data_IF_016643574667
#
_entry.id   IF_016643574667
#
_cell.length_a   1.000
_cell.length_b   1.000
_cell.length_c   1.000
_cell.angle_alpha   90.00
_cell.angle_beta   90.00
_cell.angle_gamma   90.00
#
_symmetry.space_group_name_H-M   'P 1'
#
loop_
_entity.id
_entity.type
_entity.pdbx_description
1 polymer ?
#
# COMPACT_ATOMS: atom_id res chain seq x y z
N UNK A 1 9.23 8.91 9.56
CA UNK A 1 9.96 8.24 7.73
C UNK A 1 9.24 6.78 7.84
N UNK A 2 8.45 5.77 8.59
CA UNK A 2 7.63 5.01 9.23
C UNK A 2 6.19 4.85 8.01
N UNK A 3 5.76 6.19 8.37
CA UNK A 3 4.42 6.46 7.83
C UNK A 3 4.15 7.04 6.84
N UNK A 4 5.31 7.63 6.07
CA UNK A 4 5.71 7.77 4.77
C UNK A 4 5.83 6.57 3.69
N UNK A 5 6.51 5.34 3.83
CA UNK A 5 7.00 4.28 3.41
C UNK A 5 5.56 3.70 3.43
N UNK A 6 4.94 3.11 4.29
CA UNK A 6 3.80 2.47 4.52
C UNK A 6 2.66 3.47 3.96
N UNK A 7 2.27 4.42 4.03
CA UNK A 7 1.55 4.98 2.71
C UNK A 7 2.03 4.90 1.41
N UNK A 8 3.44 5.03 0.77
CA UNK A 8 3.74 4.73 -0.64
C UNK A 8 3.27 3.13 -0.58
N UNK A 9 3.60 1.93 0.37
CA UNK A 9 3.78 0.65 0.15
C UNK A 9 2.22 0.46 0.10
N UNK A 10 1.30 0.92 0.80
CA UNK A 10 -0.50 1.03 0.65
C UNK A 10 -1.03 1.40 -0.56
N UNK A 11 -0.23 2.39 -0.91
CA UNK A 11 -1.07 3.12 -1.93
C UNK A 11 -0.50 2.85 -3.38
N UNK A 12 0.86 2.07 -3.52
CA UNK A 12 1.51 1.15 -4.57
C UNK A 12 0.74 0.66 -5.41
N UNK A 13 -0.13 -0.83 -5.20
CA UNK A 13 -0.96 -1.56 -5.72
C UNK A 13 -2.79 -1.11 -6.28
N UNK A 14 -3.06 0.43 -5.85
CA UNK A 14 -4.03 1.00 -5.75
C UNK A 14 -3.46 2.18 -6.70
N UNK A 15 -2.52 2.45 -7.21
CA UNK A 15 -1.76 4.26 -7.41
C UNK A 15 -2.64 3.71 -9.13
N UNK A 16 -2.59 2.92 -10.06
CA UNK A 16 -2.92 2.40 -11.51
C UNK A 16 -4.16 2.86 -11.54
N UNK A 17 -5.25 2.66 -10.64
CA UNK A 17 -6.51 2.69 -10.67
C UNK A 17 -6.81 4.44 -9.94
N UNK A 18 -6.17 5.17 -8.61
CA UNK A 18 -6.08 6.09 -8.06
C UNK A 18 -5.81 7.09 -8.92
N UNK A 19 -4.99 7.17 -9.94
CA UNK A 19 -4.35 7.86 -10.99
C UNK A 19 -5.97 7.75 -12.16
N UNK A 20 -6.40 7.11 -12.31
CA UNK A 20 -7.90 6.97 -13.50
C UNK A 20 -8.77 6.91 -12.72
N UNK A 21 -8.84 7.40 -11.09
CA UNK A 21 -9.86 7.81 -10.14
C UNK A 21 -10.65 8.35 -10.96
N UNK A 22 -12.85 8.02 -10.76
CA UNK A 22 -13.31 9.07 -11.55
C UNK A 22 -13.66 8.21 -12.90
N UNK A 23 -13.15 6.82 -13.64
CA UNK A 23 -13.33 6.35 -14.97
C UNK A 23 -14.20 5.01 -14.15
N UNK A 24 -14.94 4.52 -14.79
CA UNK A 24 -15.74 3.45 -14.05
C UNK A 24 -15.02 2.18 -13.76
N UNK A 25 -14.10 1.74 -14.92
CA UNK A 25 -13.05 0.74 -15.01
C UNK A 25 -11.78 1.49 -13.68
N UNK A 26 -11.72 2.23 -13.13
CA UNK A 26 -10.73 2.52 -12.02
C UNK A 26 -11.66 2.34 -10.83
N UNK A 27 -12.76 2.47 -10.78
CA UNK A 27 -13.75 1.98 -9.47
C UNK A 27 -14.41 0.79 -9.42
N UNK A 28 -14.35 0.21 -10.63
CA UNK A 28 -14.78 -1.45 -10.64
C UNK A 28 -13.29 -2.63 -10.25
N UNK A 29 -11.99 -1.72 -10.81
CA UNK A 29 -11.11 -2.66 -10.54
C UNK A 29 -10.31 -2.48 -8.86
N UNK A 30 -10.17 -1.04 -8.75
CA UNK A 30 -10.01 -0.39 -7.28
C UNK A 30 -10.96 -1.35 -6.30
N UNK A 31 -12.08 -1.65 -6.47
CA UNK A 31 -13.01 -2.43 -5.50
C UNK A 31 -13.15 -3.46 -5.42
N UNK A 32 -12.40 -4.48 -6.90
CA UNK A 32 -12.23 -5.67 -7.02
C UNK A 32 -10.73 -6.20 -5.86
N UNK A 33 -9.78 -5.24 -5.96
CA UNK A 33 -8.30 -4.99 -5.53
C UNK A 33 -8.73 -4.82 -4.17
N UNK A 34 -9.68 -4.18 -3.68
CA UNK A 34 -10.12 -3.50 -2.49
C UNK A 34 -10.70 -4.80 -1.18
N UNK A 35 -11.48 -5.50 -2.32
CA UNK A 35 -12.14 -6.68 -1.94
C UNK A 35 -10.99 -7.62 -1.78
N UNK A 36 -10.07 -7.63 -3.08
CA UNK A 36 -8.97 -8.82 -2.18
C UNK A 36 -7.87 -8.76 -1.01
N UNK A 37 -7.80 -7.67 -1.01
CA UNK A 37 -7.05 -6.90 0.27
C UNK A 37 -7.77 -6.58 1.60
N UNK A 38 -8.52 -6.68 1.37
CA UNK A 38 -9.19 -6.36 2.75
C UNK A 38 -11.19 -5.80 2.16
N UNK A 39 -11.81 -5.79 2.82
CA UNK A 39 -13.14 -4.71 3.26
C UNK A 39 -12.92 -3.56 3.23
N UNK A 40 -13.01 -2.59 2.50
CA UNK A 40 -12.99 -1.43 3.58
C UNK A 40 -11.24 -0.87 2.88
N UNK A 41 -10.48 -1.07 2.13
CA UNK A 41 -9.59 -0.84 1.72
C UNK A 41 -9.37 0.01 0.88
N UNK A 42 -10.02 0.18 -0.20
CA UNK A 42 -10.19 0.98 -1.44
C UNK A 42 -10.89 2.42 -1.11
N UNK A 43 -11.56 2.11 -0.43
CA UNK A 43 -11.98 3.35 0.74
C UNK A 43 -11.46 4.23 1.43
N UNK A 44 -10.61 3.72 1.94
CA UNK A 44 -9.12 4.17 2.86
C UNK A 44 -8.68 4.58 1.83
N UNK A 45 -8.26 4.03 0.66
CA UNK A 45 -7.36 4.35 -0.36
C UNK A 45 -7.81 5.45 -1.12
N UNK A 46 -8.96 5.54 -1.31
CA UNK A 46 -9.55 6.70 -2.26
C UNK A 46 -9.65 8.44 -0.83
N UNK A 47 -10.31 7.94 0.40
CA UNK A 47 -9.74 9.08 1.15
C UNK A 47 -8.61 9.10 1.51
N UNK A 48 -7.74 8.85 1.51
CA UNK A 48 -6.37 9.37 1.41
C UNK A 48 -5.74 9.43 0.62
N UNK A 49 -6.42 8.88 -0.36
CA UNK A 49 -5.60 9.99 -1.82
C UNK A 49 -5.95 11.33 -2.22
N UNK A 50 -7.70 11.10 -1.91
CA UNK A 50 -8.35 12.71 -1.80
C UNK A 50 -7.67 13.80 -1.53
N UNK A 51 -7.27 13.67 -0.09
CA UNK A 51 -6.21 14.55 0.77
C UNK A 51 -4.53 14.59 0.36
N UNK A 52 -4.55 13.70 -0.63
CA UNK A 52 -2.59 13.78 -1.11
C UNK A 52 -3.25 14.03 -2.62
N UNK A 53 -3.70 13.71 -3.12
CA UNK A 53 -3.65 13.98 -4.60
C UNK A 53 -3.39 15.61 -5.14
N UNK A 54 -4.47 16.86 -4.58
CA UNK A 54 -4.72 18.05 -4.69
C UNK A 54 -2.84 18.20 -4.64
N UNK A 55 -1.88 17.73 -3.09
CA UNK A 55 -0.65 18.13 -2.68
C UNK A 55 0.50 17.46 -4.58
N UNK A 56 -0.14 16.58 -4.66
CA UNK A 56 0.62 15.74 -5.62
C UNK A 56 0.85 16.24 -7.18
N UNK A 57 -0.27 16.56 -7.49
CA UNK A 57 -0.43 17.59 -8.86
C UNK A 57 0.35 19.52 -8.26
N UNK A 58 0.48 19.32 -7.69
CA UNK A 58 1.29 20.58 -7.75
C UNK A 58 2.97 20.15 -7.76
N UNK A 59 3.35 19.02 -7.83
CA UNK A 59 4.30 18.30 -7.94
C UNK A 59 4.11 18.04 -8.90
N UNK A 60 5.10 18.05 -9.93
CA UNK A 60 5.19 17.48 -11.49
C UNK A 60 6.29 16.12 -11.16
N UNK A 61 7.40 16.48 -10.21
CA UNK A 61 8.44 14.83 -9.72
C UNK A 61 7.41 13.76 -8.66
N UNK A 62 6.22 14.30 -8.32
CA UNK A 62 5.98 13.30 -7.71
C UNK A 62 4.66 12.53 -8.75
N UNK A 63 4.27 13.59 -9.89
CA UNK A 63 3.37 12.39 -10.65
C UNK A 63 4.87 12.00 -11.39
N UNK A 64 5.52 12.03 -12.32
CA UNK A 64 6.25 11.17 -12.66
C UNK A 64 6.56 10.02 -11.61
N UNK A 65 6.82 9.97 -10.65
CA UNK A 65 7.30 8.62 -9.52
C UNK A 65 6.10 8.12 -10.04
N UNK A 66 5.01 8.47 -9.79
CA UNK A 66 3.53 7.92 -9.92
C UNK A 66 3.12 6.90 -11.31
N UNK A 67 3.50 7.95 -12.20
CA UNK A 67 3.45 7.01 -13.77
C UNK A 67 4.38 6.11 -13.61
N UNK A 68 5.92 5.99 -13.31
CA UNK A 68 6.35 5.18 -13.35
C UNK A 68 6.19 3.63 -12.30
N UNK A 69 5.71 4.07 -11.30
CA UNK A 69 5.06 2.99 -10.26
C UNK A 69 3.70 2.55 -10.92
N UNK A 70 3.08 3.20 -11.69
CA UNK A 70 1.45 2.42 -12.20
C UNK A 70 2.42 1.84 -13.26
N UNK A 71 3.25 1.82 -14.11
CA UNK A 71 3.84 0.98 -14.84
C UNK A 71 4.44 -0.01 -14.21
N UNK A 72 5.57 0.35 -13.59
CA UNK A 72 6.42 -0.67 -12.86
C UNK A 72 6.10 -0.16 -11.19
N UNK A 73 5.09 -1.48 -10.49
CA UNK A 73 5.05 -1.13 -9.08
C UNK A 73 5.90 -1.67 -8.56
N UNK A 74 7.45 -2.24 -8.75
CA UNK A 74 8.65 -2.43 -8.56
C UNK A 74 9.72 -1.21 -8.59
N UNK A 75 9.72 -0.36 -9.58
CA UNK A 75 10.68 0.59 -9.90
C UNK A 75 11.03 0.98 -8.35
N UNK A 76 12.48 0.77 -8.07
CA UNK A 76 12.70 1.29 -6.89
C UNK A 76 13.49 2.71 -6.70
N UNK A 77 13.89 3.44 -8.15
CA UNK A 77 14.00 4.78 -7.64
C UNK A 77 12.76 5.48 -8.05
N UNK A 78 11.54 5.11 -8.55
CA UNK A 78 10.72 5.54 -8.75
C UNK A 78 9.74 6.12 -6.94
N UNK A 79 10.21 4.59 -6.63
CA UNK A 79 9.55 4.28 -5.12
C UNK A 79 10.32 5.40 -3.84
N UNK A 80 11.62 5.29 -4.31
CA UNK A 80 12.09 6.49 -3.68
C UNK A 80 12.14 8.06 -3.46
N UNK A 81 11.98 8.16 -5.37
CA UNK A 81 11.46 9.57 -5.29
C UNK A 81 10.37 9.88 -4.58
N UNK A 82 8.77 8.54 -5.01
CA UNK A 82 7.72 8.91 -3.98
C UNK A 82 8.08 9.41 -2.47
N UNK A 83 8.92 8.23 -2.13
CA UNK A 83 8.57 8.29 -0.25
C UNK A 83 9.50 9.78 -0.17
N UNK A 84 9.90 10.07 -1.18
CA UNK A 84 10.85 11.48 -1.02
C UNK A 84 10.51 12.27 -1.34
N UNK A 85 9.38 12.70 -2.07
CA UNK A 85 8.81 13.93 -2.22
C UNK A 85 7.41 13.85 -1.29
N UNK A 86 7.19 12.62 -1.36
CA UNK A 86 5.75 12.44 -0.15
C UNK A 86 6.15 12.91 1.60
N UNK A 87 7.23 12.99 1.80
CA UNK A 87 8.27 13.22 3.15
C UNK A 87 8.41 14.54 3.26
N UNK A 88 8.82 15.31 1.96
CA UNK A 88 8.86 16.95 1.84
C UNK A 88 7.30 17.19 1.74
N UNK A 89 6.49 16.70 1.41
CA UNK A 89 4.69 17.28 1.34
C UNK A 89 4.43 17.02 3.03
N UNK A 90 4.20 16.09 3.47
CA UNK A 90 3.97 15.82 5.05
C UNK A 90 5.02 16.81 5.88
N UNK A 91 6.34 16.77 5.42
CA UNK A 91 6.84 17.78 6.10
C UNK A 91 6.64 19.46 5.86
N UNK A 92 6.42 19.95 4.89
CA UNK A 92 5.56 21.05 4.88
C UNK A 92 4.48 21.34 5.30
N UNK A 93 3.82 20.01 5.59
CA UNK A 93 2.25 20.52 5.85
C UNK A 93 2.16 19.19 7.17
N UNK A 94 2.52 18.89 8.24
CA UNK A 94 2.22 18.41 9.72
C UNK A 94 0.62 18.25 9.75
N UNK A 95 -0.28 19.18 9.88
CA UNK A 95 -1.63 18.36 9.65
C UNK A 95 -2.38 17.62 8.76
N UNK A 96 -1.64 17.96 7.61
CA UNK A 96 -1.89 17.08 7.05
C UNK A 96 -1.35 15.38 7.13
N UNK A 97 -0.25 15.68 8.13
CA UNK A 97 0.52 13.92 8.03
C UNK A 97 -0.49 13.75 9.10
N UNK A 98 -0.63 14.48 10.40
CA UNK A 98 -1.62 13.73 11.64
C UNK A 98 -3.21 13.45 11.12
N UNK A 99 -3.81 13.88 10.13
CA UNK A 99 -4.73 13.63 9.33
C UNK A 99 -4.72 12.45 9.12
N UNK A 100 -3.53 12.32 8.32
CA UNK A 100 -3.52 10.85 7.19
C UNK A 100 -2.93 10.00 8.88
N UNK A 101 -2.23 9.87 9.47
CA UNK A 101 -1.64 9.07 10.49
C UNK A 101 -2.86 8.43 11.18
N UNK A 102 -3.85 9.77 11.48
CA UNK A 102 -5.20 9.45 12.15
C UNK A 102 -6.36 8.41 11.64
N UNK A 103 -6.35 8.43 10.46
CA UNK A 103 -7.09 7.78 9.22
C UNK A 103 -6.52 6.44 9.03
N UNK A 104 -4.83 6.39 8.98
CA UNK A 104 -4.49 5.30 9.29
C UNK A 104 -4.69 4.27 10.48
N UNK A 105 -4.78 5.17 11.12
CA UNK A 105 -4.74 4.52 12.78
C UNK A 105 -6.73 3.82 13.28
N UNK A 106 -7.37 4.77 12.38
CA UNK A 106 -8.88 4.50 12.20
C UNK A 106 -9.07 3.12 11.83
N UNK A 107 -8.52 2.99 10.39
CA UNK A 107 -8.33 1.85 9.67
C UNK A 107 -6.68 0.77 9.34
N UNK A 108 -6.39 1.23 10.87
CA UNK A 108 -5.13 0.43 10.53
C UNK A 108 -5.08 -1.38 10.80
N UNK A 109 -6.42 -1.91 11.11
CA UNK A 109 -7.12 -3.23 10.79
C UNK A 109 -6.57 -3.68 9.29
N UNK A 110 -7.07 -2.87 8.23
CA UNK A 110 -7.65 -2.94 6.65
C UNK A 110 -6.44 -2.38 6.34
N UNK A 111 -5.40 -1.36 6.65
CA UNK A 111 -4.17 -0.81 6.00
C UNK A 111 -3.27 -2.57 6.14
N UNK A 112 -2.97 -2.18 7.70
CA UNK A 112 -1.91 -3.83 7.92
C UNK A 112 -2.79 -4.62 7.19
N UNK A 113 -3.19 -5.25 6.88
CA UNK A 113 -3.90 -6.17 5.78
C UNK A 113 -3.67 -6.53 4.98
N UNK A 114 -3.80 -4.66 3.98
CA UNK A 114 -3.47 -4.72 2.66
C UNK A 114 -2.06 -4.78 2.35
N UNK A 115 -1.54 -4.08 3.38
CA UNK A 115 0.60 -4.12 3.56
C UNK A 115 1.00 -5.58 3.35
N UNK A 116 0.24 -6.20 4.56
CA UNK A 116 0.63 -7.39 4.39
C UNK A 116 0.12 -8.54 3.60
N UNK A 117 -0.84 -8.33 2.54
CA UNK A 117 -0.93 -9.52 1.80
C UNK A 117 -0.35 -9.10 0.37
N UNK A 118 -0.13 -7.62 -0.06
CA UNK A 118 0.82 -7.38 -1.00
C UNK A 118 2.30 -7.77 -0.86
N UNK A 119 2.96 -8.07 0.71
CA UNK A 119 4.20 -8.46 0.90
C UNK A 119 3.98 -10.38 0.64
N UNK A 120 2.67 -10.41 0.91
CA UNK A 120 2.71 -12.22 0.91
C UNK A 120 2.82 -12.84 -0.33
N UNK A 121 2.37 -12.19 -1.58
CA UNK A 121 2.73 -11.84 -2.83
C UNK A 121 3.60 -11.56 -3.81
N UNK A 122 4.54 -10.52 -3.04
CA UNK A 122 5.49 -10.29 -3.72
C UNK A 122 7.02 -10.86 -3.42
N UNK A 123 6.79 -11.36 -2.49
CA UNK A 123 8.10 -12.13 -1.96
C UNK A 123 8.13 -13.94 -2.05
N UNK A 124 8.78 -14.32 -2.72
CA UNK A 124 9.94 -15.63 -2.17
C UNK A 124 10.08 -16.68 -0.84
N UNK A 125 9.98 -15.46 0.48
CA UNK A 125 10.09 -15.95 1.39
C UNK A 125 9.47 -15.47 2.38
N UNK A 126 7.69 -15.94 2.16
CA UNK A 126 7.03 -15.57 3.35
C UNK A 126 7.20 -16.45 4.46
N UNK A 127 7.11 -15.58 5.89
CA UNK A 127 7.94 -15.83 7.19
C UNK A 127 6.51 -15.36 8.01
N UNK A 128 5.38 -16.58 7.93
CA UNK A 128 4.32 -16.46 8.44
C UNK A 128 4.89 -16.56 10.10
N UNK A 129 4.67 -15.52 10.43
CA UNK A 129 4.78 -15.50 12.36
C UNK A 129 2.98 -15.90 13.01
N UNK A 130 2.72 -16.88 12.15
CA UNK A 130 1.26 -17.22 12.79
C UNK A 130 1.76 -17.05 14.44
N UNK A 131 1.03 -16.38 15.38
CA UNK A 131 1.30 -16.97 16.86
C UNK A 131 0.32 -18.56 16.64
N UNK A 132 1.08 -19.09 16.39
CA UNK A 132 0.86 -20.43 16.62
C UNK A 132 1.38 -21.06 17.96
N UNK A 133 0.83 -20.92 19.15
CA UNK A 133 1.29 -21.71 20.22
C UNK A 133 0.11 -23.09 20.46
N UNK A 134 1.25 -23.68 19.18
CA UNK A 134 1.12 -24.89 18.46
C UNK A 134 1.54 -25.90 18.14
N UNK A 135 1.88 -26.76 19.11
CA UNK A 135 2.94 -27.95 19.24
C UNK A 135 3.03 -28.67 17.16
N UNK A 136 3.82 -28.77 16.55
CA UNK A 136 4.17 -29.09 15.30
C UNK A 136 5.08 -30.65 15.32
N UNK A 137 4.58 -31.55 15.87
CA UNK A 137 4.68 -32.80 15.54
C UNK A 137 5.45 -33.15 14.11
N UNK A 138 6.67 -33.48 13.99
CA UNK A 138 6.97 -33.23 12.41
C UNK A 138 6.96 -34.71 12.64
N UNK A 139 6.00 -35.69 12.03
CA UNK A 139 5.77 -36.88 11.91
C UNK A 139 7.41 -37.25 10.46
N UNK A 140 8.35 -36.87 10.78
CA UNK A 140 9.37 -37.82 9.78
C UNK A 140 8.63 -39.12 9.12
N UNK A 141 7.75 -39.12 8.04
CA UNK A 141 7.55 -40.14 7.06
C UNK A 141 8.48 -39.98 6.00
N UNK A 142 9.65 -40.93 5.81
CA UNK A 142 9.89 -41.22 4.61
C UNK A 142 10.03 -42.85 4.63
N UNK A 143 9.74 -43.71 3.36
CA UNK A 143 9.73 -44.44 3.41
C UNK A 143 10.64 -45.31 1.90
N UNK A 144 11.08 -47.05 2.53
CA UNK A 144 11.95 -47.52 1.84
C UNK A 144 12.88 -46.87 0.47
N UNK A 145 13.90 -47.31 0.75
CA UNK A 145 14.71 -48.71 -0.41
C UNK A 145 16.03 -49.14 -0.32
#
# INVERSE_FOLDING_TARGET
MELTALLASFLTPFLPHLLKLGTPVAEEAGKTLGSKLGEGTWETAKQVWGKLSPKVAEKPLAQGALEALADNSQDNEAQEVWISQLTKMLAANSNLAEELQRLLDKDAKVVKQAVSVSQTVVGDRNIVIGNSSGFFNLTQSQVVR
#
